data_IF_218284110804
#
_entry.id   IF_218284110804
#
_cell.length_a   1.000
_cell.length_b   1.000
_cell.length_c   1.000
_cell.angle_alpha   90.00
_cell.angle_beta   90.00
_cell.angle_gamma   90.00
#
_symmetry.space_group_name_H-M   'P 1'
#
loop_
_entity.id
_entity.type
_entity.pdbx_description
1 polymer ?
#
# COMPACT_ATOMS: atom_id res chain seq x y z
N UNK A 1 9.87 -7.53 15.31
CA UNK A 1 10.97 -6.45 16.27
C UNK A 1 9.93 -5.60 16.47
N UNK A 2 9.78 -4.81 17.51
CA UNK A 2 8.88 -4.35 17.80
C UNK A 2 9.21 -2.75 17.68
N UNK A 3 9.11 -2.07 16.71
CA UNK A 3 9.08 -0.43 15.94
C UNK A 3 9.14 -0.05 17.40
N UNK A 4 8.60 0.40 18.25
CA UNK A 4 8.51 1.00 19.53
C UNK A 4 10.24 0.89 19.71
N UNK A 5 10.52 0.18 20.07
CA UNK A 5 11.84 -0.36 20.55
C UNK A 5 13.30 0.59 20.02
N UNK A 6 12.66 1.69 18.78
CA UNK A 6 13.93 2.10 18.27
C UNK A 6 13.77 3.44 18.00
N UNK A 7 13.34 4.11 18.96
CA UNK A 7 12.57 5.32 19.54
C UNK A 7 12.11 6.53 18.08
N UNK A 8 11.85 5.84 17.45
CA UNK A 8 10.75 6.51 16.41
C UNK A 8 9.66 7.10 16.85
N UNK A 9 9.84 8.56 17.34
CA UNK A 9 8.77 9.09 17.64
C UNK A 9 7.24 9.76 17.01
N UNK A 10 7.65 9.39 15.67
CA UNK A 10 6.69 9.74 14.41
C UNK A 10 6.08 8.77 13.94
N UNK A 11 6.04 7.73 14.61
CA UNK A 11 5.46 6.44 13.62
C UNK A 11 4.23 6.03 15.11
N UNK A 12 2.69 6.11 14.46
CA UNK A 12 2.00 5.10 14.74
C UNK A 12 1.71 3.55 14.34
N UNK A 13 1.63 2.42 15.35
CA UNK A 13 1.24 1.44 14.85
C UNK A 13 0.08 1.34 15.03
N UNK A 14 -0.88 0.39 13.93
CA UNK A 14 -2.20 0.17 13.87
C UNK A 14 -2.12 -1.13 13.26
N UNK A 15 -2.68 -2.22 14.27
CA UNK A 15 -3.11 -3.10 13.99
C UNK A 15 -4.74 -3.39 13.74
N UNK A 16 -4.67 -3.86 12.49
CA UNK A 16 -6.14 -4.06 11.72
C UNK A 16 -6.26 -4.32 10.52
N UNK A 17 -7.16 -4.82 10.22
CA UNK A 17 -7.93 -5.45 8.85
C UNK A 17 -8.10 -4.52 8.23
N UNK A 18 -6.97 -4.63 6.48
CA UNK A 18 -6.90 -3.46 6.20
C UNK A 18 -8.58 -3.51 5.12
N UNK A 19 -8.94 -4.26 4.91
CA UNK A 19 -9.86 -4.39 4.02
C UNK A 19 -11.26 -4.53 4.49
N UNK A 20 -11.42 -4.54 5.66
CA UNK A 20 -12.56 -4.40 6.59
C UNK A 20 -12.52 -3.03 7.79
N UNK A 21 -11.66 -2.76 7.65
CA UNK A 21 -11.49 -1.07 8.89
C UNK A 21 -11.10 -0.06 7.91
N UNK A 22 -12.12 1.43 8.63
CA UNK A 22 -11.73 2.56 8.25
C UNK A 22 -9.90 2.53 7.68
N UNK A 23 -9.88 3.39 6.75
CA UNK A 23 -8.36 4.20 7.06
C UNK A 23 -8.21 5.21 7.99
N UNK A 24 -7.05 5.60 8.89
CA UNK A 24 -6.80 6.70 9.32
C UNK A 24 -6.74 8.04 8.54
N UNK A 25 -7.36 8.73 9.20
CA UNK A 25 -7.39 9.99 8.60
C UNK A 25 -6.35 10.90 8.33
N UNK A 26 -6.00 11.89 7.63
CA UNK A 26 -5.16 12.78 7.28
C UNK A 26 -3.64 12.50 6.83
N UNK A 27 -3.75 11.42 5.60
CA UNK A 27 -2.47 11.33 5.49
C UNK A 27 -2.31 11.65 3.94
N UNK A 28 -1.43 11.62 3.48
CA UNK A 28 -1.30 11.86 1.76
C UNK A 28 -0.14 11.53 1.03
N UNK A 29 -0.01 10.28 2.09
CA UNK A 29 1.13 9.08 0.67
C UNK A 29 0.77 7.68 1.69
N UNK A 30 0.60 6.75 0.73
CA UNK A 30 0.35 5.74 0.88
C UNK A 30 1.58 4.43 0.44
N UNK A 31 2.49 3.43 1.14
CA UNK A 31 3.20 2.86 0.58
C UNK A 31 2.90 1.20 0.98
N UNK A 32 2.73 0.80 -0.02
CA UNK A 32 2.65 -0.91 -0.03
C UNK A 32 4.37 -1.45 -0.80
N UNK A 33 4.37 -2.20 0.64
CA UNK A 33 5.74 -3.34 0.24
C UNK A 33 5.54 -4.69 0.14
N UNK A 34 5.64 -5.21 -1.68
CA UNK A 34 5.26 -7.00 -1.16
C UNK A 34 4.20 -7.22 -0.33
N UNK A 35 2.81 -6.84 -0.64
CA UNK A 35 2.19 -6.84 0.37
C UNK A 35 0.46 -6.76 -0.48
N UNK A 36 0.73 -5.92 -1.34
CA UNK A 36 -1.02 -6.06 -2.53
C UNK A 36 -1.21 -7.16 -2.80
N UNK A 37 -0.49 -7.90 -3.56
CA UNK A 37 -0.78 -9.48 -4.04
C UNK A 37 -1.46 -10.22 -3.36
N UNK A 38 -1.28 -10.14 -2.00
CA UNK A 38 -1.95 -10.46 -0.51
C UNK A 38 -3.43 -9.97 -0.13
N UNK A 39 -3.56 -8.90 -0.59
CA UNK A 39 -4.68 -8.59 -0.40
C UNK A 39 -6.37 -8.59 -1.04
N UNK A 40 -7.25 -9.49 -0.57
CA UNK A 40 -8.55 -9.93 -1.43
C UNK A 40 -9.20 -8.39 -1.88
N UNK A 41 -8.77 -7.70 -0.99
CA UNK A 41 -10.03 -5.84 -1.26
C UNK A 41 -9.42 -5.29 -2.10
N UNK A 42 -8.28 -5.73 -2.85
CA UNK A 42 -7.63 -4.70 -4.08
C UNK A 42 -8.65 -3.36 -4.46
N UNK A 43 -9.45 -4.08 -5.37
CA UNK A 43 -9.96 -3.01 -5.95
C UNK A 43 -11.01 -2.08 -4.90
N UNK A 44 -11.72 -2.63 -4.14
CA UNK A 44 -12.45 -1.60 -2.96
C UNK A 44 -11.52 -1.06 -2.32
N UNK A 45 -9.87 -1.16 -2.19
CA UNK A 45 -9.18 -0.37 -1.12
C UNK A 45 -8.42 0.61 -2.26
N UNK A 46 -8.51 0.24 -3.57
CA UNK A 46 -7.99 1.62 -4.74
C UNK A 46 -8.97 2.56 -4.73
N UNK A 47 -10.13 1.85 -4.70
CA UNK A 47 -11.53 2.74 -4.81
C UNK A 47 -11.79 3.20 -3.43
N UNK A 48 -11.31 3.09 -2.26
CA UNK A 48 -11.48 4.33 -1.24
C UNK A 48 -10.25 5.35 -1.13
N UNK A 49 -8.81 4.34 -1.43
CA UNK A 49 -7.95 5.67 -1.90
C UNK A 49 -7.99 6.82 -2.99
N UNK A 50 -8.36 6.06 -3.70
CA UNK A 50 -8.59 7.10 -4.89
C UNK A 50 -9.98 8.04 -4.62
N UNK A 51 -10.51 8.06 -3.34
CA UNK A 51 -11.08 9.72 -2.95
C UNK A 51 -10.34 10.34 -2.46
N UNK A 52 -9.17 9.83 -1.92
CA UNK A 52 -8.06 11.14 -1.11
C UNK A 52 -7.82 12.23 -2.34
N UNK A 53 -8.39 13.25 -2.26
CA UNK A 53 -7.16 14.28 -3.46
C UNK A 53 -6.13 14.24 -2.89
N UNK A 54 -4.99 14.28 -4.04
CA UNK A 54 -3.76 14.69 -3.93
C UNK A 54 -2.97 13.08 -3.29
N UNK A 55 -3.63 12.64 -3.03
CA UNK A 55 -2.87 11.05 -3.13
C UNK A 55 -2.05 10.36 -3.59
N UNK A 56 -0.50 10.35 -2.79
CA UNK A 56 0.32 9.56 -3.91
C UNK A 56 0.38 7.78 -3.34
N UNK A 57 0.62 7.12 -3.98
CA UNK A 57 0.78 5.31 -3.74
C UNK A 57 2.25 5.08 -4.09
N UNK A 58 2.63 4.41 -3.28
CA UNK A 58 3.87 3.77 -4.21
C UNK A 58 4.07 2.60 -3.59
N UNK A 59 3.94 1.54 -4.49
CA UNK A 59 4.26 0.31 -4.83
C UNK A 59 5.90 -0.15 -5.11
N UNK A 60 6.30 -1.37 -4.35
CA UNK A 60 7.31 -2.30 -4.49
C UNK A 60 6.83 -3.57 -4.31
N UNK A 61 6.89 -4.03 -5.35
CA UNK A 61 6.31 -5.28 -5.65
C UNK A 61 7.49 -6.58 -6.60
N UNK A 62 7.47 -7.92 -6.30
CA UNK A 62 8.00 -8.72 -6.57
C UNK A 62 7.86 -8.78 -8.56
N UNK A 63 8.88 -9.03 -8.97
CA UNK A 63 8.50 -9.40 -10.54
C UNK A 63 7.79 -10.66 -10.89
N UNK A 64 6.90 -11.17 -11.73
CA UNK A 64 6.52 -12.17 -11.84
C UNK A 64 7.46 -13.83 -12.32
N UNK A 65 8.57 -13.46 -12.95
CA UNK A 65 9.75 -14.47 -12.86
C UNK A 65 10.76 -14.68 -12.15
N UNK A 66 11.02 -13.57 -10.83
CA UNK A 66 11.57 -14.10 -9.42
C UNK A 66 11.67 -15.28 -9.17
N UNK A 67 12.61 -15.64 -9.07
CA UNK A 67 13.07 -17.06 -8.55
C UNK A 67 12.17 -17.39 -7.29
N UNK A 68 11.88 -16.05 -6.20
CA UNK A 68 12.10 -16.14 -4.67
C UNK A 68 10.68 -15.44 -4.40
N UNK A 69 9.99 -15.91 -3.20
CA UNK A 69 8.80 -14.65 -3.18
C UNK A 69 7.06 -15.57 -3.05
N UNK A 70 6.40 -14.71 -3.37
CA UNK A 70 4.94 -15.30 -3.20
C UNK A 70 4.56 -16.61 -4.37
N UNK A 71 3.82 -17.50 -4.08
CA UNK A 71 3.15 -17.56 -5.79
C UNK A 71 3.40 -17.12 -6.62
N UNK A 72 3.78 -17.59 -8.02
CA UNK A 72 4.04 -16.68 -9.35
C UNK A 72 2.61 -16.59 -9.71
N UNK A 73 1.18 -17.03 -9.74
CA UNK A 73 0.11 -16.53 -9.85
C UNK A 73 -0.47 -15.49 -9.44
N UNK A 74 -0.28 -15.18 -7.86
CA UNK A 74 -0.57 -14.03 -7.46
C UNK A 74 0.21 -12.82 -7.63
N UNK A 75 1.55 -12.55 -8.13
CA UNK A 75 2.65 -11.77 -8.56
C UNK A 75 1.66 -10.81 -9.68
N UNK A 76 1.76 -9.65 -9.52
CA UNK A 76 1.21 -8.51 -10.69
C UNK A 76 2.84 -8.07 -11.79
N UNK A 77 2.88 -8.15 -12.96
CA UNK A 77 3.51 -7.56 -13.62
C UNK A 77 3.20 -5.83 -13.57
N UNK A 78 4.39 -5.03 -13.83
CA UNK A 78 4.15 -4.14 -13.75
C UNK A 78 3.25 -3.05 -14.79
N UNK A 79 3.05 -3.87 -15.81
CA UNK A 79 1.89 -3.21 -16.62
C UNK A 79 0.20 -3.64 -15.99
N UNK A 80 0.13 -4.99 -15.40
CA UNK A 80 -0.90 -5.43 -14.78
C UNK A 80 -1.24 -4.71 -13.74
N UNK A 81 -0.06 -4.08 -12.79
CA UNK A 81 -0.40 -2.95 -11.83
C UNK A 81 -0.73 -1.68 -12.06
N UNK A 82 -0.06 -1.23 -13.02
CA UNK A 82 -0.60 -0.25 -13.94
C UNK A 82 -1.78 -0.05 -14.11
N UNK A 83 -2.34 -1.30 -15.28
CA UNK A 83 -3.36 -1.30 -15.68
C UNK A 83 -4.88 -1.63 -14.68
N UNK A 84 -4.62 -1.53 -13.13
CA UNK A 84 -5.80 -2.12 -12.05
C UNK A 84 -5.52 -0.65 -11.61
N UNK A 85 -4.09 -0.17 -11.35
CA UNK A 85 -4.54 1.20 -10.89
C UNK A 85 -5.00 2.51 -11.37
N UNK A 86 -4.64 2.37 -12.90
CA UNK A 86 -5.85 3.00 -14.14
C UNK A 86 -7.00 3.21 -13.94
N UNK A 87 -7.44 2.18 -13.29
CA UNK A 87 -8.63 2.20 -13.62
C UNK A 87 -9.63 2.46 -12.32
N UNK A 88 -8.82 2.59 -11.55
CA UNK A 88 -9.40 3.06 -10.32
C UNK A 88 -9.10 5.09 -9.61
N UNK A 89 -8.86 5.20 -11.28
CA UNK A 89 -8.07 7.26 -11.06
C UNK A 89 -6.72 7.13 -10.66
N UNK A 90 -5.87 6.24 -10.82
CA UNK A 90 -3.94 7.03 -10.67
C UNK A 90 -3.70 7.25 -11.96
N UNK A 91 -2.57 7.87 -12.12
CA UNK A 91 -1.91 8.19 -13.01
C UNK A 91 -0.69 7.63 -12.37
N UNK A 92 0.39 7.03 -13.44
CA UNK A 92 1.49 6.55 -13.01
C UNK A 92 2.57 7.77 -13.35
N UNK A 93 3.47 8.57 -12.24
CA UNK A 93 4.12 9.31 -12.11
C UNK A 93 6.00 8.41 -12.55
N UNK A 94 6.22 7.39 -11.60
CA UNK A 94 7.32 7.31 -11.66
C UNK A 94 7.63 5.75 -11.75
N UNK A 95 8.22 5.16 -12.61
CA UNK A 95 8.36 3.36 -12.42
C UNK A 95 10.22 3.38 -12.12
N UNK A 96 10.75 2.33 -11.27
CA UNK A 96 11.93 2.18 -11.14
C UNK A 96 12.53 0.78 -11.21
N UNK A 97 12.89 0.01 -12.02
CA UNK A 97 13.28 -1.33 -12.59
C UNK A 97 14.49 -1.66 -11.15
N UNK A 98 14.04 -2.93 -10.47
CA UNK A 98 14.95 -3.90 -10.03
C UNK A 98 15.50 -5.01 -10.24
N UNK A 99 16.24 -5.47 -10.37
CA UNK A 99 16.94 -7.39 -10.43
C UNK A 99 15.21 -8.14 -10.56
N UNK A 100 14.95 -8.10 -9.09
CA UNK A 100 13.72 -8.92 -8.56
C UNK A 100 12.05 -8.57 -8.14
N UNK A 101 12.83 -6.81 -8.55
CA UNK A 101 11.39 -5.86 -8.27
C UNK A 101 11.13 -5.33 -9.07
N UNK A 102 10.11 -4.47 -9.00
CA UNK A 102 9.86 -2.95 -9.50
C UNK A 102 9.09 -1.73 -8.80
N UNK A 103 9.21 -1.15 -8.80
CA UNK A 103 8.88 0.12 -7.76
C UNK A 103 7.66 1.21 -8.78
N UNK A 104 6.97 1.41 -8.60
CA UNK A 104 5.67 2.24 -9.13
C UNK A 104 5.36 3.31 -8.52
N UNK A 105 5.32 4.76 -8.57
CA UNK A 105 4.81 5.70 -7.98
C UNK A 105 3.49 6.33 -8.28
N UNK A 106 2.29 6.25 -8.18
CA UNK A 106 0.97 6.82 -8.47
C UNK A 106 0.73 8.04 -7.78
N UNK A 107 -0.46 9.29 -8.77
CA UNK A 107 -1.05 10.27 -7.65
C UNK A 107 -2.45 9.39 -8.25
N UNK A 108 -3.13 10.13 -7.45
CA UNK A 108 -5.12 10.46 -7.45
C UNK A 108 -5.01 11.32 -8.30
N UNK A 109 -6.25 11.28 -9.51
CA UNK A 109 -6.85 12.01 -10.07
C UNK A 109 -7.43 13.00 -9.77
N UNK A 110 -7.50 14.38 -9.56
CA UNK A 110 -8.24 15.47 -9.27
C UNK A 110 -9.55 15.09 -10.13
N UNK A 111 -11.13 14.73 -9.46
CA UNK A 111 -11.78 14.92 -9.39
C UNK A 111 -12.43 16.18 -9.75
N UNK A 112 -12.64 16.64 -10.74
CA UNK A 112 -13.16 17.96 -11.53
C UNK A 112 -14.59 18.16 -10.17
N UNK A 113 -14.79 19.15 -9.02
CA UNK A 113 -15.59 19.38 -8.39
C UNK A 113 -15.41 18.54 -7.04
N UNK A 114 -14.56 18.48 -6.67
CA UNK A 114 -14.34 18.54 -5.10
C UNK A 114 -13.75 19.54 -4.97
N UNK A 115 -14.32 20.06 -3.74
CA UNK A 115 -13.60 21.29 -3.13
C UNK A 115 -12.34 20.77 -1.75
N UNK A 116 -11.66 21.43 -2.58
CA UNK A 116 -10.05 21.27 -2.02
C UNK A 116 -10.07 22.04 -0.67
N UNK A 117 -10.54 21.75 0.42
CA UNK A 117 -10.50 21.54 1.75
C UNK A 117 -9.30 21.16 2.50
N UNK A 118 -8.25 22.08 2.97
CA UNK A 118 -7.46 22.13 4.19
C UNK A 118 -6.40 21.53 4.29
N UNK A 119 -5.82 22.18 4.57
CA UNK A 119 -4.21 21.49 5.11
C UNK A 119 -3.70 20.27 5.48
N UNK A 120 -3.11 19.90 4.29
CA UNK A 120 -2.35 18.41 3.88
C UNK A 120 -1.66 18.28 4.67
N UNK A 121 -2.14 17.85 5.95
CA UNK A 121 -0.72 17.05 7.15
C UNK A 121 0.15 16.26 6.36
N UNK A 122 1.46 16.56 6.37
CA UNK A 122 2.44 15.08 5.65
C UNK A 122 2.68 14.30 6.41
N UNK A 123 1.67 13.41 6.44
CA UNK A 123 1.64 12.21 7.18
C UNK A 123 1.21 10.96 5.74
N UNK A 124 2.14 9.97 6.11
CA UNK A 124 2.55 8.62 5.06
C UNK A 124 2.01 7.39 5.74
N UNK A 125 1.06 6.67 5.38
CA UNK A 125 1.04 5.08 5.37
C UNK A 125 1.52 4.25 4.69
N UNK A 126 2.66 3.81 5.78
CA UNK A 126 3.11 2.28 5.20
C UNK A 126 2.28 1.07 5.53
N UNK A 127 1.84 0.55 4.52
CA UNK A 127 1.20 -0.64 4.81
C UNK A 127 2.14 -1.98 4.86
N UNK A 128 2.21 -2.86 5.42
CA UNK A 128 3.36 -3.60 5.65
C UNK A 128 2.58 -5.45 6.46
N UNK A 129 2.21 -6.13 5.57
CA UNK A 129 2.27 -7.66 5.86
C UNK A 129 3.35 -8.07 6.89
N UNK A 130 2.88 -8.83 8.05
CA UNK A 130 3.78 -9.39 9.05
C UNK A 130 3.02 -10.71 8.60
N UNK A 131 3.66 -11.73 8.46
CA UNK A 131 3.08 -13.09 8.63
C UNK A 131 4.03 -13.35 9.92
N UNK A 132 2.90 -13.57 10.43
CA UNK A 132 2.62 -14.50 12.16
C UNK A 132 2.58 -15.95 11.84
N UNK A 133 3.81 -16.65 12.25
CA UNK A 133 3.78 -17.74 11.89
C UNK A 133 3.37 -18.48 13.53
N UNK A 134 2.46 -18.40 14.31
CA UNK A 134 2.11 -19.40 15.12
C UNK A 134 2.70 -20.91 15.05
N UNK A 135 3.37 -21.07 16.14
CA UNK A 135 3.49 -22.43 16.18
C UNK A 135 2.00 -23.64 16.13
N UNK A 136 1.83 -24.12 15.19
CA UNK A 136 1.23 -25.07 14.83
C UNK A 136 -0.52 -24.36 13.71
N UNK A 137 0.00 -24.63 12.76
CA UNK A 137 -0.94 -24.87 11.31
C UNK A 137 -2.04 -23.75 11.43
N UNK A 138 -2.30 -22.44 11.61
CA UNK A 138 -2.97 -21.17 11.40
C UNK A 138 -1.95 -20.21 10.70
N UNK A 139 -1.52 -20.24 9.67
CA UNK A 139 -1.30 -18.60 9.17
C UNK A 139 -2.20 -17.52 9.38
N UNK A 140 -1.92 -16.61 10.04
CA UNK A 140 -2.65 -15.18 10.20
C UNK A 140 -1.73 -13.85 9.27
N UNK A 141 -2.36 -13.54 8.54
CA UNK A 141 -1.67 -12.42 7.60
C UNK A 141 -1.86 -11.46 8.28
N UNK A 142 -1.20 -10.70 9.18
CA UNK A 142 -1.56 -9.28 10.12
C UNK A 142 -0.93 -8.13 9.54
N UNK A 143 -1.58 -7.56 8.68
CA UNK A 143 -1.16 -6.24 7.67
C UNK A 143 -1.52 -5.00 9.01
N UNK A 144 -0.22 -4.77 9.31
CA UNK A 144 0.37 -3.84 9.95
C UNK A 144 0.53 -2.34 9.54
N UNK A 145 -0.11 -1.15 9.66
CA UNK A 145 -0.37 -0.06 9.14
C UNK A 145 0.62 0.86 10.03
N UNK A 146 1.21 1.33 9.16
CA UNK A 146 2.46 2.56 9.90
C UNK A 146 2.00 3.84 9.60
N UNK A 147 1.35 5.17 10.88
CA UNK A 147 1.56 6.06 10.12
C UNK A 147 2.52 6.90 10.48
N UNK A 148 3.16 7.41 9.67
CA UNK A 148 4.15 8.44 9.51
C UNK A 148 3.96 9.78 9.83
N UNK A 149 4.41 11.16 10.71
CA UNK A 149 3.91 12.51 10.76
C UNK A 149 4.86 13.36 11.18
#
# INVERSE_FOLDING_TARGET
KNIASNGIKNVQIIEKDICSSDLPGGFNKVFFSNVFHDLDCQDKLLDRLGRVAGLEITFIEFKPDTPFGPPRDIRFSSEALAGKLGKHGFDLIKEIEFEYHYAQKYRARTKLGGEMSAEIALKAVMISLHVEVPKVHDIRKVVRVYLAG
#
